data_IF_938575082832
#
_entry.id   IF_938575082832
#
_cell.length_a   1.000
_cell.length_b   1.000
_cell.length_c   1.000
_cell.angle_alpha   90.00
_cell.angle_beta   90.00
_cell.angle_gamma   90.00
#
_symmetry.space_group_name_H-M   'P 1'
#
loop_
_entity.id
_entity.type
_entity.pdbx_description
1 polymer ?
#
# COMPACT_ATOMS: atom_id res chain seq x y z
N UNK A 1 -1.92 22.19 9.65
CA UNK A 1 -2.61 21.49 9.66
C UNK A 1 -2.83 20.58 8.20
N UNK A 2 -2.18 21.28 6.98
CA UNK A 2 -2.67 20.59 5.56
C UNK A 2 -2.02 19.60 5.21
N UNK A 3 -0.83 19.56 5.87
CA UNK A 3 0.30 18.69 5.62
C UNK A 3 -0.24 17.32 6.73
N UNK A 4 -0.76 17.40 7.62
CA UNK A 4 -1.25 15.97 7.98
C UNK A 4 -2.08 15.23 7.67
N UNK A 5 -3.32 16.28 7.34
CA UNK A 5 -4.35 15.89 6.39
C UNK A 5 -3.38 15.21 5.57
N UNK A 6 -2.77 15.48 4.66
CA UNK A 6 -2.20 14.85 3.60
C UNK A 6 -1.49 13.17 3.96
N UNK A 7 -0.43 13.58 5.11
CA UNK A 7 -0.08 12.36 4.93
C UNK A 7 -1.22 10.87 5.77
N UNK A 8 -2.24 11.49 6.61
CA UNK A 8 -3.13 10.62 7.00
C UNK A 8 -3.85 9.99 5.64
N UNK A 9 -4.54 11.10 5.02
CA UNK A 9 -5.13 10.52 3.83
C UNK A 9 -4.14 9.58 2.79
N UNK A 10 -2.89 9.93 2.97
CA UNK A 10 -1.95 8.86 2.49
C UNK A 10 -1.91 7.34 2.76
N UNK A 11 -1.96 7.20 4.19
CA UNK A 11 -1.74 6.30 5.02
C UNK A 11 -3.46 5.41 4.95
N UNK A 12 -4.56 6.27 5.11
CA UNK A 12 -6.01 5.80 4.27
C UNK A 12 -6.08 5.27 3.44
N UNK A 13 -5.79 5.81 2.41
CA UNK A 13 -5.46 5.48 0.93
C UNK A 13 -4.62 3.97 0.58
N UNK A 14 -3.44 3.84 1.51
CA UNK A 14 -2.77 2.79 1.15
C UNK A 14 -3.42 1.54 1.83
N UNK A 15 -3.86 1.86 3.27
CA UNK A 15 -4.79 0.64 4.32
C UNK A 15 -5.78 0.25 3.30
N UNK A 16 -6.54 0.76 2.41
CA UNK A 16 -7.40 0.32 1.21
C UNK A 16 -6.99 -0.19 0.37
N UNK A 17 -6.09 0.31 -0.29
CA UNK A 17 -5.48 -0.77 -1.17
C UNK A 17 -4.65 -2.06 -0.82
N UNK A 18 -4.28 -2.09 0.69
CA UNK A 18 -3.83 -3.38 1.39
C UNK A 18 -5.35 -3.83 1.59
N UNK A 19 -6.17 -3.58 1.89
CA UNK A 19 -6.85 -4.65 2.32
C UNK A 19 -7.88 -5.22 0.89
N UNK A 20 -7.35 -4.37 -0.04
CA UNK A 20 -8.03 -4.89 -1.79
C UNK A 20 -7.21 -5.96 -1.99
N UNK A 21 -5.68 -5.72 -1.98
CA UNK A 21 -5.18 -6.76 -2.58
C UNK A 21 -5.55 -7.70 -1.55
N UNK A 22 -5.49 -8.02 -0.58
CA UNK A 22 -5.51 -9.27 0.28
C UNK A 22 -6.96 -9.78 -0.19
N UNK A 23 -8.38 -9.11 -0.18
CA UNK A 23 -9.13 -9.60 -0.50
C UNK A 23 -9.08 -10.37 -1.52
N UNK A 24 -8.24 -9.53 -3.11
CA UNK A 24 -8.29 -10.06 -4.31
C UNK A 24 -7.76 -11.27 -4.67
N UNK A 25 -6.59 -11.20 -3.17
CA UNK A 25 -5.94 -12.47 -3.35
C UNK A 25 -6.43 -13.84 -2.94
N UNK A 26 -7.67 -13.78 -2.02
CA UNK A 26 -8.35 -14.82 -1.52
C UNK A 26 -9.48 -14.96 -1.99
N UNK A 27 -10.24 -14.25 -2.74
CA UNK A 27 -11.52 -14.07 -3.61
C UNK A 27 -10.76 -14.20 -4.94
N UNK A 28 -9.92 -13.78 -5.34
CA UNK A 28 -10.02 -14.30 -7.24
C UNK A 28 -9.17 -15.48 -7.19
N UNK A 29 -8.60 -16.88 -6.52
CA UNK A 29 -8.27 -17.70 -6.35
C UNK A 29 -9.81 -18.66 -6.50
N UNK A 30 -10.58 -18.41 -5.28
CA UNK A 30 -11.87 -19.13 -5.02
C UNK A 30 -12.89 -18.88 -6.64
N UNK A 31 -13.02 -17.36 -7.06
CA UNK A 31 -13.80 -17.57 -8.19
C UNK A 31 -13.40 -17.74 -9.37
N UNK A 32 -12.22 -18.94 -9.49
CA UNK A 32 -11.54 -18.85 -10.70
C UNK A 32 -11.39 -18.19 -11.58
N UNK A 33 -10.21 -16.93 -11.39
CA UNK A 33 -9.86 -15.95 -11.93
C UNK A 33 -8.52 -17.17 -12.56
N UNK A 34 -8.06 -16.44 -13.57
CA UNK A 34 -6.87 -16.80 -14.46
C UNK A 34 -5.56 -15.99 -13.43
N UNK A 35 -4.67 -17.45 -12.99
CA UNK A 35 -3.66 -17.02 -12.02
C UNK A 35 -2.79 -15.71 -12.77
N UNK A 36 -2.66 -15.45 -14.41
CA UNK A 36 -1.57 -14.78 -14.72
C UNK A 36 -1.96 -13.07 -14.77
N UNK A 37 -3.92 -13.03 -15.27
CA UNK A 37 -4.61 -11.85 -14.92
C UNK A 37 -4.77 -11.21 -13.52
N UNK A 38 -4.83 -12.03 -12.60
CA UNK A 38 -4.93 -11.97 -11.04
C UNK A 38 -3.58 -11.49 -10.55
N UNK A 39 -2.71 -12.24 -10.63
CA UNK A 39 -1.22 -11.23 -10.64
C UNK A 39 -0.75 -10.23 -10.90
N UNK A 40 -1.02 -9.84 -12.27
CA UNK A 40 -0.98 -8.19 -13.06
C UNK A 40 -2.22 -7.35 -11.99
N UNK A 41 -3.19 -7.53 -12.27
CA UNK A 41 -4.23 -6.66 -11.30
C UNK A 41 -3.89 -6.51 -10.00
N UNK A 42 -3.15 -7.73 -9.11
CA UNK A 42 -2.79 -7.62 -7.75
C UNK A 42 -0.97 -6.44 -7.86
N UNK A 43 -0.39 -6.74 -8.90
CA UNK A 43 0.66 -5.71 -9.01
C UNK A 43 0.60 -4.41 -9.21
N UNK A 44 -0.73 -4.19 -10.07
CA UNK A 44 -0.99 -2.91 -10.56
C UNK A 44 -1.42 -2.16 -9.38
N UNK A 45 -2.16 -2.89 -8.28
CA UNK A 45 -2.55 -2.55 -7.33
C UNK A 45 -1.84 -2.14 -5.85
N UNK A 46 -1.11 -3.15 -5.95
CA UNK A 46 0.13 -2.84 -5.30
C UNK A 46 1.28 -1.70 -5.36
N UNK A 47 1.15 -1.55 -6.86
CA UNK A 47 1.86 -0.08 -7.22
C UNK A 47 1.16 1.16 -6.72
N UNK A 48 0.00 1.17 -7.36
CA UNK A 48 -1.18 2.53 -6.84
C UNK A 48 -0.97 2.29 -5.12
N UNK A 49 -1.19 1.41 -4.25
CA UNK A 49 -0.95 1.30 -2.88
C UNK A 49 0.51 1.87 -2.41
N UNK A 50 1.79 1.48 -3.10
CA UNK A 50 2.84 2.58 -2.47
C UNK A 50 3.13 3.82 -3.13
N UNK A 51 2.44 4.21 -4.29
CA UNK A 51 2.22 5.75 -4.56
C UNK A 51 1.31 6.26 -3.66
N UNK A 52 0.22 5.94 -3.45
CA UNK A 52 -0.49 6.36 -2.16
C UNK A 52 0.36 6.80 -0.98
N UNK A 53 0.65 5.68 -0.52
CA UNK A 53 1.55 5.62 0.66
C UNK A 53 3.15 6.58 0.08
N UNK A 54 3.74 6.67 -0.71
CA UNK A 54 4.98 7.39 -0.89
C UNK A 54 4.81 9.07 -1.36
N UNK A 55 3.93 9.15 -1.94
CA UNK A 55 3.27 10.65 -2.41
C UNK A 55 3.00 11.51 -1.09
N UNK A 56 2.37 11.40 -0.13
CA UNK A 56 2.80 12.23 0.27
C UNK A 56 4.01 12.62 1.23
N UNK A 57 4.30 11.78 1.53
CA UNK A 57 5.58 11.60 2.12
C UNK A 57 6.59 12.35 1.90
N UNK A 58 6.56 12.83 0.48
CA UNK A 58 7.47 13.56 -0.35
C UNK A 58 7.44 14.62 -0.53
N UNK A 59 5.98 14.87 -0.77
CA UNK A 59 5.10 15.88 -0.22
C UNK A 59 5.40 16.83 1.00
N UNK A 60 5.65 16.17 2.18
CA UNK A 60 4.99 16.54 3.47
C UNK A 60 7.10 17.04 4.10
N UNK A 61 7.87 16.33 3.36
CA UNK A 61 9.70 17.06 3.60
C UNK A 61 10.29 18.32 4.08
N UNK A 62 9.11 19.79 3.51
CA UNK A 62 9.37 20.65 3.59
C UNK A 62 9.18 21.21 5.17
N UNK A 63 8.84 20.68 6.22
CA UNK A 63 8.58 21.13 7.22
C UNK A 63 8.52 20.36 8.49
N UNK A 64 9.39 20.48 9.55
CA UNK A 64 9.76 19.45 10.45
C UNK A 64 8.59 19.61 11.13
N UNK A 65 7.84 18.83 12.02
CA UNK A 65 7.19 19.07 13.51
C UNK A 65 7.04 17.65 14.06
N UNK A 66 7.17 17.62 15.33
CA UNK A 66 7.12 16.50 15.95
C UNK A 66 5.77 15.57 15.56
N UNK A 67 4.17 16.10 15.42
CA UNK A 67 3.58 14.94 14.61
C UNK A 67 3.98 14.78 13.67
N UNK A 68 4.45 15.52 12.54
CA UNK A 68 4.99 15.38 11.37
C UNK A 68 6.05 13.49 11.31
N UNK A 69 6.74 13.65 12.37
CA UNK A 69 7.75 12.84 12.30
C UNK A 69 6.84 11.48 12.78
N UNK A 70 6.21 11.35 13.43
CA UNK A 70 5.54 10.31 13.86
C UNK A 70 4.36 9.41 12.46
N UNK A 71 3.74 10.83 11.84
CA UNK A 71 3.21 10.07 10.76
C UNK A 71 4.44 9.77 9.69
N UNK A 72 5.44 10.24 9.27
CA UNK A 72 6.00 9.80 8.87
C UNK A 72 6.58 8.27 8.87
N UNK A 73 7.06 8.04 10.83
CA UNK A 73 7.20 6.80 10.93
C UNK A 73 6.36 5.81 10.29
N UNK A 74 5.10 6.10 10.76
CA UNK A 74 3.67 4.98 10.83
C UNK A 74 3.75 4.92 9.24
N UNK A 75 4.06 5.64 8.18
CA UNK A 75 3.95 5.42 6.54
C UNK A 75 5.13 4.62 6.24
N UNK A 76 6.46 5.06 6.55
CA UNK A 76 7.52 3.91 6.58
C UNK A 76 7.58 2.82 7.04
N UNK A 77 7.01 2.73 7.89
CA UNK A 77 6.15 1.21 9.06
C UNK A 77 5.30 0.32 7.87
N UNK A 78 4.49 0.87 7.29
CA UNK A 78 3.30 0.76 6.63
C UNK A 78 3.82 0.25 4.95
N UNK A 79 4.81 0.93 4.88
CA UNK A 79 5.38 0.39 3.16
C UNK A 79 6.46 -0.29 3.97
N UNK A 80 6.92 -0.69 4.74
CA UNK A 80 7.46 -2.07 5.18
C UNK A 80 6.72 -3.39 5.32
N UNK A 81 5.98 -3.02 5.92
CA UNK A 81 4.75 -4.17 6.46
C UNK A 81 3.89 -4.26 4.92
N UNK A 82 3.88 -3.77 4.36
CA UNK A 82 3.42 -3.86 2.64
C UNK A 82 4.75 -5.31 1.63
N UNK A 83 5.94 -4.74 1.96
CA UNK A 83 6.85 -4.89 1.05
C UNK A 83 6.98 -6.41 2.18
N UNK A 84 7.29 -6.61 3.20
CA UNK A 84 6.98 -8.03 3.96
C UNK A 84 5.58 -8.99 3.47
N UNK A 85 4.77 -8.64 3.51
CA UNK A 85 3.27 -9.34 3.38
C UNK A 85 2.71 -9.64 1.96
N UNK A 86 3.35 -8.50 0.69
CA UNK A 86 3.25 -8.99 -0.17
C UNK A 86 3.96 -9.37 -0.94
N UNK A 87 5.08 -9.36 -0.49
CA UNK A 87 5.89 -10.00 -1.41
C UNK A 87 6.11 -11.44 -1.79
N UNK A 88 5.45 -12.59 -1.30
CA UNK A 88 4.79 -13.74 -1.72
C UNK A 88 4.06 -13.56 -3.16
N UNK A 89 3.52 -11.96 -3.43
CA UNK A 89 2.77 -11.79 -5.06
C UNK A 89 3.58 -11.53 -6.13
N UNK A 90 5.14 -11.45 -5.58
CA UNK A 90 5.92 -11.40 -6.91
C UNK A 90 6.84 -12.70 -7.14
N UNK A 91 6.55 -13.82 -6.47
CA UNK A 91 7.13 -14.68 -6.26
C UNK A 91 6.39 -16.46 -6.30
N UNK A 92 5.50 -16.41 -5.61
CA UNK A 92 4.97 -17.56 -5.12
C UNK A 92 3.71 -17.75 -6.27
N UNK A 93 3.37 -19.15 -6.51
CA UNK A 93 1.69 -19.58 -7.04
C UNK A 93 1.00 -19.08 -6.13
N UNK A 94 -0.09 -18.18 -7.19
CA UNK A 94 -1.02 -17.79 -6.19
C UNK A 94 -2.12 -18.68 -6.39
N UNK A 95 -2.17 -19.83 -7.57
CA UNK A 95 -2.60 -20.83 -6.80
C UNK A 95 -2.07 -21.65 -8.10
#
# INVERSE_FOLDING_TARGET
MIQIVRIILGFVLWSGFFLLIYGAQATGCAIGIDPARLRLVLIAALGLGVVAGVWPIVLARRHASPLSNSALLASYAALGATVLVFSGVLWMKLC
#
